data_IF_123266344520
#
_entry.id   IF_123266344520
#
_cell.length_a   1.000
_cell.length_b   1.000
_cell.length_c   1.000
_cell.angle_alpha   90.00
_cell.angle_beta   90.00
_cell.angle_gamma   90.00
#
_symmetry.space_group_name_H-M   'P 1'
#
loop_
_entity.id
_entity.type
_entity.pdbx_description
1 polymer ?
#
# COMPACT_ATOMS: atom_id res chain seq x y z
N UNK A 1 48.44 4.68 -25.71
CA UNK A 1 47.19 3.68 -24.55
C UNK A 1 46.27 4.65 -23.16
N UNK A 2 47.22 5.14 -22.06
CA UNK A 2 47.15 5.95 -20.94
C UNK A 2 46.05 6.82 -21.16
N UNK A 3 46.34 7.85 -21.93
CA UNK A 3 45.49 8.93 -21.67
C UNK A 3 44.18 8.80 -22.07
N UNK A 4 43.78 7.42 -22.79
CA UNK A 4 41.98 7.71 -23.05
C UNK A 4 41.63 6.99 -21.83
N UNK A 5 42.01 5.76 -21.04
CA UNK A 5 41.53 5.52 -20.01
C UNK A 5 41.95 6.61 -18.75
N UNK A 6 42.31 7.59 -18.85
CA UNK A 6 42.34 8.86 -18.05
C UNK A 6 41.51 9.54 -18.15
N UNK A 7 41.17 9.55 -19.45
CA UNK A 7 39.45 11.01 -19.98
C UNK A 7 38.58 9.70 -19.62
N UNK A 8 38.26 8.76 -19.83
CA UNK A 8 37.30 7.82 -20.28
C UNK A 8 36.82 8.24 -18.20
N UNK A 9 37.79 7.79 -17.23
CA UNK A 9 37.47 8.02 -15.74
C UNK A 9 37.32 9.44 -15.30
N UNK A 10 37.83 10.27 -16.20
CA UNK A 10 37.51 11.93 -15.56
C UNK A 10 36.38 12.13 -16.01
N UNK A 11 35.84 11.66 -17.31
CA UNK A 11 34.13 11.49 -17.63
C UNK A 11 33.14 11.25 -16.90
N UNK A 12 33.71 10.00 -16.35
CA UNK A 12 32.65 8.81 -15.74
C UNK A 12 32.69 10.01 -14.36
N UNK A 13 33.90 10.12 -13.25
CA UNK A 13 33.62 10.85 -12.50
C UNK A 13 32.79 12.35 -12.54
N UNK A 14 32.97 12.75 -13.51
CA UNK A 14 31.68 14.17 -13.98
C UNK A 14 30.59 13.67 -13.92
N UNK A 15 30.21 12.50 -14.19
CA UNK A 15 28.55 11.80 -14.91
C UNK A 15 28.18 11.77 -13.36
N UNK A 16 29.20 10.82 -12.62
CA UNK A 16 28.60 9.99 -11.26
C UNK A 16 28.71 11.94 -10.10
N UNK A 17 29.13 12.33 -10.22
CA UNK A 17 28.92 13.93 -9.59
C UNK A 17 27.66 14.85 -9.84
N UNK A 18 27.21 14.32 -11.27
CA UNK A 18 25.82 15.15 -11.73
C UNK A 18 24.54 14.32 -11.60
N UNK A 19 24.95 13.14 -11.59
CA UNK A 19 24.07 11.88 -11.34
C UNK A 19 23.74 11.80 -9.43
N UNK A 20 24.57 12.74 -8.81
CA UNK A 20 24.36 12.60 -7.17
C UNK A 20 23.93 14.16 -6.78
N UNK A 21 24.33 15.16 -7.43
CA UNK A 21 23.41 16.37 -7.37
C UNK A 21 21.82 16.20 -8.14
N UNK A 22 21.78 15.41 -8.94
CA UNK A 22 20.46 15.35 -9.48
C UNK A 22 19.69 14.43 -8.63
N UNK A 23 20.01 13.58 -8.11
CA UNK A 23 19.09 13.17 -7.25
C UNK A 23 18.84 13.27 -5.70
N UNK A 24 20.34 14.33 -5.15
CA UNK A 24 20.04 14.99 -4.29
C UNK A 24 18.84 16.50 -4.18
N UNK A 25 18.73 16.89 -5.15
CA UNK A 25 17.86 17.69 -6.06
C UNK A 25 16.30 17.45 -5.81
N UNK A 26 16.21 16.01 -6.43
CA UNK A 26 14.80 15.38 -6.88
C UNK A 26 14.50 14.94 -5.18
N UNK A 27 15.86 14.30 -4.09
CA UNK A 27 15.24 14.60 -2.94
C UNK A 27 14.67 14.84 -1.67
N UNK A 28 15.89 16.05 -1.95
CA UNK A 28 14.55 17.42 -1.32
C UNK A 28 13.31 17.87 -1.75
N UNK A 29 13.61 17.77 -3.27
CA UNK A 29 11.68 18.39 -3.25
C UNK A 29 11.10 17.24 -3.42
N UNK A 30 10.66 15.68 -3.35
CA UNK A 30 10.52 15.08 -3.40
C UNK A 30 9.63 14.96 -1.14
N UNK A 31 10.72 15.36 -0.66
CA UNK A 31 11.00 15.08 0.72
C UNK A 31 9.86 16.19 1.47
N UNK A 32 10.00 17.46 0.53
CA UNK A 32 9.52 19.12 0.76
C UNK A 32 7.96 18.27 0.16
N UNK A 33 7.59 17.98 -0.88
CA UNK A 33 6.22 17.78 -1.33
C UNK A 33 5.59 16.57 -0.02
N UNK A 34 6.21 15.50 0.25
CA UNK A 34 5.59 14.85 1.28
C UNK A 34 5.30 14.89 2.21
N UNK A 35 6.10 16.05 2.81
CA UNK A 35 6.06 16.67 4.56
C UNK A 35 4.86 17.57 4.00
N UNK A 36 4.44 18.85 3.06
CA UNK A 36 3.39 19.55 2.71
C UNK A 36 2.61 18.54 3.17
N UNK A 37 2.79 17.67 1.84
CA UNK A 37 0.70 16.73 1.86
C UNK A 37 0.68 16.07 3.36
N UNK A 38 1.72 15.74 4.03
CA UNK A 38 1.54 15.22 5.57
C UNK A 38 0.97 16.40 6.88
N UNK A 39 1.29 17.64 6.09
CA UNK A 39 1.01 18.78 7.32
C UNK A 39 -0.24 19.12 7.04
N UNK A 40 -1.34 18.87 5.33
CA UNK A 40 -2.46 19.08 5.08
C UNK A 40 -3.39 18.23 5.64
N UNK A 41 -2.84 16.64 6.01
CA UNK A 41 -3.03 15.59 6.43
C UNK A 41 -3.46 15.55 8.19
N UNK A 42 -2.74 16.61 8.74
CA UNK A 42 -2.70 16.17 10.66
C UNK A 42 -1.88 15.56 10.58
N UNK A 43 -0.94 15.46 9.78
CA UNK A 43 0.18 14.08 10.41
C UNK A 43 -0.24 12.83 10.10
N UNK A 44 -1.60 12.84 9.68
CA UNK A 44 -2.18 11.31 9.95
C UNK A 44 -1.89 10.94 8.36
N UNK A 45 -1.04 9.60 8.54
CA UNK A 45 -0.45 8.92 6.99
C UNK A 45 -1.70 8.06 6.33
N UNK A 46 -2.49 7.66 7.27
CA UNK A 46 -3.97 7.31 6.85
C UNK A 46 -4.40 7.91 5.81
N UNK A 47 -4.50 9.44 6.32
CA UNK A 47 -6.17 10.41 5.54
C UNK A 47 -5.34 10.76 3.91
N UNK A 48 -3.54 10.56 4.17
CA UNK A 48 -3.34 10.62 2.67
C UNK A 48 -3.23 9.41 2.00
N UNK A 49 -3.21 8.59 2.86
CA UNK A 49 -3.77 7.18 2.30
C UNK A 49 -4.87 7.16 1.29
N UNK A 50 -5.81 7.63 2.41
CA UNK A 50 -7.54 7.65 1.86
C UNK A 50 -7.38 8.72 0.85
N UNK A 51 -6.92 10.11 1.04
CA UNK A 51 -6.65 11.27 -0.31
C UNK A 51 -6.24 10.43 -1.61
N UNK A 52 -5.46 9.78 -1.24
CA UNK A 52 -4.24 9.31 -2.89
C UNK A 52 -5.62 8.34 -3.29
N UNK A 53 -5.94 7.06 -2.19
CA UNK A 53 -7.07 6.67 -2.61
C UNK A 53 -8.54 6.96 -3.47
N UNK A 54 -8.99 7.84 -2.99
CA UNK A 54 -10.02 8.64 -3.46
C UNK A 54 -9.92 8.92 -4.99
N UNK A 55 -8.10 9.90 -4.95
CA UNK A 55 -8.37 10.47 -6.08
C UNK A 55 -7.94 9.84 -7.39
N UNK A 56 -7.33 7.82 -6.93
CA UNK A 56 -7.33 7.38 -8.15
C UNK A 56 -8.83 6.71 -8.52
N UNK A 57 -9.85 6.80 -7.63
CA UNK A 57 -11.10 5.82 -7.64
C UNK A 57 -11.46 4.91 -7.28
N UNK A 58 -10.37 4.47 -6.31
CA UNK A 58 -9.99 2.77 -5.75
C UNK A 58 -11.45 3.30 -4.31
N UNK A 59 -11.31 4.36 -3.62
CA UNK A 59 -12.13 4.73 -2.81
C UNK A 59 -13.37 5.66 -3.35
N UNK A 60 -14.70 5.39 -2.39
CA UNK A 60 -15.51 6.42 -2.53
C UNK A 60 -15.40 7.60 -1.59
N UNK A 61 -15.99 8.91 -1.58
CA UNK A 61 -15.98 9.66 -0.33
C UNK A 61 -17.62 9.59 0.03
N UNK A 62 -17.52 9.33 1.26
CA UNK A 62 -18.87 9.86 2.05
C UNK A 62 -19.64 10.48 2.74
N UNK A 63 -20.27 11.52 1.50
CA UNK A 63 -20.62 12.62 2.35
C UNK A 63 -21.49 12.79 3.15
N UNK A 64 -22.37 12.05 3.38
CA UNK A 64 -23.33 11.35 5.13
C UNK A 64 -22.93 10.41 5.39
N UNK A 65 -23.75 10.51 6.37
CA UNK A 65 -23.78 9.62 7.75
C UNK A 65 -24.85 8.64 7.43
N UNK A 66 -25.74 8.82 6.78
CA UNK A 66 -26.54 7.99 6.31
C UNK A 66 -25.89 7.10 5.35
N UNK A 67 -24.93 7.83 4.15
CA UNK A 67 -24.31 6.57 3.54
C UNK A 67 -22.99 5.78 4.20
N UNK A 68 -22.72 6.78 4.96
CA UNK A 68 -21.09 5.69 5.96
C UNK A 68 -21.79 4.70 6.46
N UNK A 69 -23.35 4.84 6.97
CA UNK A 69 -23.97 3.71 8.39
C UNK A 69 -24.40 2.63 6.77
N UNK A 70 -25.10 2.87 5.74
CA UNK A 70 -25.46 1.72 4.64
C UNK A 70 -24.21 0.92 4.34
N UNK A 71 -23.28 1.64 4.30
CA UNK A 71 -22.14 1.06 3.31
C UNK A 71 -21.34 0.04 4.64
N UNK A 72 -21.53 -0.01 6.05
CA UNK A 72 -20.91 -0.59 7.35
C UNK A 72 -21.78 -1.60 7.48
N UNK A 73 -23.15 -1.47 6.98
CA UNK A 73 -24.24 -2.36 7.59
C UNK A 73 -24.43 -3.86 6.31
N UNK A 74 -23.81 -2.83 4.83
CA UNK A 74 -23.75 -3.62 3.63
C UNK A 74 -22.35 -4.77 3.97
N UNK A 75 -21.36 -4.26 4.46
CA UNK A 75 -20.53 -4.96 4.54
C UNK A 75 -20.62 -6.25 5.73
N UNK A 76 -21.16 -5.99 6.71
CA UNK A 76 -21.46 -6.46 7.75
C UNK A 76 -22.29 -7.83 6.91
N UNK A 77 -23.38 -7.85 6.61
CA UNK A 77 -23.97 -8.48 5.67
C UNK A 77 -22.94 -9.69 4.95
N UNK A 78 -22.00 -8.93 4.30
CA UNK A 78 -21.06 -9.71 2.93
C UNK A 78 -20.16 -10.67 4.16
N UNK A 79 -19.77 -10.15 5.31
CA UNK A 79 -19.01 -11.06 6.80
C UNK A 79 -19.87 -12.27 7.03
N UNK A 80 -21.24 -11.60 7.64
CA UNK A 80 -22.40 -12.83 7.61
C UNK A 80 -22.43 -14.10 6.79
N UNK A 81 -22.33 -13.28 5.47
CA UNK A 81 -22.51 -14.33 4.87
C UNK A 81 -21.31 -15.28 4.28
N UNK A 82 -20.00 -14.53 4.45
CA UNK A 82 -18.54 -15.14 4.16
C UNK A 82 -18.40 -16.35 5.75
N UNK A 83 -19.00 -15.58 6.70
CA UNK A 83 -18.60 -16.55 7.96
C UNK A 83 -19.39 -18.15 7.78
N UNK A 84 -20.91 -17.95 7.56
CA UNK A 84 -22.07 -19.07 7.10
C UNK A 84 -21.49 -20.14 6.24
N UNK A 85 -20.62 -19.67 5.54
CA UNK A 85 -20.18 -20.57 4.30
C UNK A 85 -18.90 -20.90 4.81
N UNK A 86 -18.17 -20.36 5.82
CA UNK A 86 -16.53 -20.59 5.68
C UNK A 86 -16.82 -21.51 7.24
N UNK A 87 -17.56 -20.96 7.95
CA UNK A 87 -17.40 -22.17 9.17
C UNK A 87 -17.92 -23.46 9.05
N UNK A 88 -19.12 -23.58 8.39
CA UNK A 88 -19.17 -25.23 7.79
C UNK A 88 -18.26 -26.01 7.22
N UNK A 89 -18.02 -25.27 6.53
CA UNK A 89 -16.41 -25.38 5.65
C UNK A 89 -14.96 -26.05 6.34
N UNK A 90 -14.94 -25.07 7.42
CA UNK A 90 -13.63 -25.12 8.69
C UNK A 90 -14.29 -26.01 9.30
N UNK A 91 -15.63 -26.20 9.92
CA UNK A 91 -16.06 -27.36 10.93
C UNK A 91 -15.97 -28.47 9.94
N UNK A 92 -16.39 -28.83 8.99
CA UNK A 92 -16.13 -30.19 8.19
C UNK A 92 -15.12 -30.13 8.02
N UNK A 93 -13.65 -29.45 7.78
CA UNK A 93 -12.47 -29.77 7.56
C UNK A 93 -11.37 -30.21 8.63
N UNK A 94 -12.23 -30.01 9.88
CA UNK A 94 -11.26 -29.88 11.41
C UNK A 94 -12.13 -31.53 11.80
N UNK A 95 -13.54 -32.13 11.35
CA UNK A 95 -13.54 -33.16 11.65
C UNK A 95 -13.62 -34.17 10.50
N UNK A 96 -13.18 -33.97 9.32
CA UNK A 96 -12.29 -35.08 8.61
C UNK A 96 -11.05 -35.80 9.03
N UNK A 97 -10.46 -35.36 9.95
CA UNK A 97 -9.40 -36.02 10.64
C UNK A 97 -10.15 -36.82 11.57
N UNK A 98 -10.94 -36.41 12.49
CA UNK A 98 -11.17 -37.62 13.46
C UNK A 98 -12.10 -38.50 12.73
N UNK A 99 -12.63 -39.21 11.51
CA UNK A 99 -13.00 -40.13 11.19
C UNK A 99 -12.25 -41.07 10.59
N UNK A 100 -10.91 -40.73 10.94
CA UNK A 100 -9.93 -42.11 10.61
C UNK A 100 -9.26 -42.95 11.96
N UNK A 101 -9.47 -42.48 12.73
CA UNK A 101 -9.35 -42.90 14.21
C UNK A 101 -10.32 -43.99 14.89
N UNK A 102 -11.67 -44.18 14.31
CA UNK A 102 -12.54 -45.18 14.65
C UNK A 102 -12.71 -46.05 14.28
N UNK A 103 -11.61 -46.51 13.38
CA UNK A 103 -11.81 -47.71 12.58
C UNK A 103 -10.66 -48.74 13.54
N UNK A 104 -10.00 -48.79 14.23
CA UNK A 104 -9.43 -50.37 15.23
C UNK A 104 -10.33 -50.71 15.60
#
# INVERSE_FOLDING_TARGET
>A
MNNSLAKQNKEAKIALRAMVVAASVIGIWVTTALTFALARADWQVGELFRQYLVSIGLIQDFETMVDFYTHIKGVEYIICVAFLGAFPAFFKYLNKEKGQVIAE
#
